data_IF_810338954165
#
_entry.id   IF_810338954165
#
_cell.length_a   1.000
_cell.length_b   1.000
_cell.length_c   1.000
_cell.angle_alpha   90.00
_cell.angle_beta   90.00
_cell.angle_gamma   90.00
#
_symmetry.space_group_name_H-M   'P 1'
#
loop_
_entity.id
_entity.type
_entity.pdbx_description
1 polymer ?
#
# COMPACT_ATOMS: atom_id res chain seq x y z
N UNK A 1 -16.63 -3.28 8.43
CA UNK A 1 -16.72 -4.59 8.41
C UNK A 1 -15.63 -5.13 9.58
N UNK A 2 -15.95 -6.06 9.99
CA UNK A 2 -14.49 -6.98 11.33
C UNK A 2 -13.46 -7.47 10.20
N UNK A 3 -12.25 -6.86 10.41
CA UNK A 3 -11.58 -7.83 9.50
C UNK A 3 -10.40 -8.04 10.31
N UNK A 4 -10.05 -8.12 12.10
CA UNK A 4 -9.15 -8.00 13.07
C UNK A 4 -8.44 -9.75 12.70
N UNK A 5 -9.08 -10.68 12.33
CA UNK A 5 -8.68 -12.20 12.23
C UNK A 5 -8.16 -12.41 10.62
N UNK A 6 -8.10 -11.25 9.64
CA UNK A 6 -7.93 -11.43 8.60
C UNK A 6 -5.94 -11.58 8.62
N UNK A 7 -5.68 -12.76 7.96
CA UNK A 7 -4.73 -12.61 7.75
C UNK A 7 -3.86 -12.23 6.22
N UNK A 8 -4.54 -12.34 5.26
CA UNK A 8 -4.46 -12.52 3.52
C UNK A 8 -5.64 -11.46 2.94
N UNK A 9 -5.07 -10.22 3.00
CA UNK A 9 -6.16 -9.30 2.08
C UNK A 9 -5.59 -8.77 0.61
N UNK A 10 -4.83 -10.00 -0.02
CA UNK A 10 -4.58 -9.76 -1.24
C UNK A 10 -5.36 -9.85 -2.21
N UNK A 11 -5.27 -9.39 -3.37
CA UNK A 11 -6.11 -8.97 -4.45
C UNK A 11 -7.54 -8.87 -4.24
N UNK A 12 -7.82 -8.14 -2.70
CA UNK A 12 -9.28 -8.35 -2.65
C UNK A 12 -10.08 -7.05 -2.94
N UNK A 13 -9.47 -5.94 -3.65
CA UNK A 13 -10.10 -4.84 -4.27
C UNK A 13 -9.84 -4.73 -5.68
N UNK A 14 -9.20 -5.74 -6.17
CA UNK A 14 -8.15 -5.51 -7.88
C UNK A 14 -8.95 -5.17 -8.57
N UNK A 15 -9.14 -4.44 -9.61
CA UNK A 15 -9.23 -3.74 -10.39
C UNK A 15 -10.79 -3.08 -10.23
N UNK A 16 -11.47 -2.99 -8.68
CA UNK A 16 -12.42 -1.88 -8.69
C UNK A 16 -12.11 -0.70 -8.81
N UNK A 17 -12.17 -0.28 -9.89
CA UNK A 17 -11.71 1.02 -10.52
C UNK A 17 -12.26 2.32 -10.05
N UNK A 18 -13.49 2.14 -9.28
CA UNK A 18 -14.38 3.34 -8.95
C UNK A 18 -14.74 3.18 -7.02
N UNK A 19 -13.71 2.08 -6.42
CA UNK A 19 -13.60 1.94 -5.13
C UNK A 19 -12.84 3.10 -4.17
N UNK A 20 -13.47 3.61 -3.29
CA UNK A 20 -12.70 4.81 -2.51
C UNK A 20 -13.92 4.62 -1.30
N UNK A 21 -14.39 3.52 -0.81
CA UNK A 21 -14.62 2.94 0.69
C UNK A 21 -13.81 3.43 1.86
N UNK A 22 -14.45 4.23 3.08
CA UNK A 22 -13.84 4.06 4.06
C UNK A 22 -13.11 2.75 4.82
N UNK A 23 -11.75 2.35 5.44
CA UNK A 23 -11.21 1.80 5.31
C UNK A 23 -10.15 2.07 6.62
N UNK A 24 -10.30 3.15 7.22
CA UNK A 24 -9.88 3.58 7.78
C UNK A 24 -9.97 3.14 9.53
N UNK A 25 -10.97 2.60 9.77
CA UNK A 25 -11.28 2.01 11.31
C UNK A 25 -10.74 0.68 10.53
N UNK A 26 -10.16 0.09 9.68
CA UNK A 26 -9.65 -1.73 9.58
C UNK A 26 -9.06 -1.99 10.49
N UNK A 27 -8.89 -2.77 11.43
CA UNK A 27 -7.80 -3.54 12.40
C UNK A 27 -7.06 -4.38 11.48
N UNK A 28 -6.36 -4.25 10.94
CA UNK A 28 -5.19 -5.12 9.92
C UNK A 28 -3.95 -5.44 10.28
N UNK A 29 -4.09 -5.24 11.74
CA UNK A 29 -2.33 -5.81 12.44
C UNK A 29 -1.86 -7.62 12.33
N UNK A 30 -2.97 -8.21 12.52
CA UNK A 30 -2.73 -9.70 11.91
C UNK A 30 -2.47 -10.43 10.18
N UNK A 31 -3.11 -9.06 9.54
CA UNK A 31 -2.51 -9.36 8.11
C UNK A 31 -0.70 -8.89 7.99
N UNK A 32 -0.45 -10.07 6.80
CA UNK A 32 0.74 -11.06 6.22
C UNK A 32 0.96 -10.63 5.08
N UNK A 33 0.14 -10.47 4.09
CA UNK A 33 -0.40 -10.27 2.72
C UNK A 33 -0.95 -9.58 2.05
N UNK A 34 -0.94 -8.13 1.40
CA UNK A 34 -1.77 -6.94 0.89
C UNK A 34 -1.01 -6.92 -0.48
N UNK A 35 -0.11 -8.27 -1.00
CA UNK A 35 -0.28 -8.00 -2.60
C UNK A 35 -1.73 -7.52 -3.04
N UNK A 36 -1.07 -6.37 -3.94
CA UNK A 36 -2.06 -6.21 -5.33
C UNK A 36 -3.54 -5.94 -4.42
N UNK A 37 -3.83 -5.47 -3.52
CA UNK A 37 -4.93 -5.02 -2.54
C UNK A 37 -6.33 -4.09 -3.04
N UNK A 38 -5.46 -2.78 -3.92
CA UNK A 38 -6.25 -1.82 -4.58
C UNK A 38 -5.48 -2.28 -6.05
N UNK A 39 -4.75 -2.93 -6.28
CA UNK A 39 -4.34 -2.72 -7.63
C UNK A 39 -5.51 -2.13 -8.56
N UNK A 40 -4.95 -1.65 -9.80
CA UNK A 40 -5.80 -0.79 -10.60
C UNK A 40 -7.00 0.03 -10.06
N UNK A 41 -7.09 0.66 -8.53
CA UNK A 41 -8.21 0.69 -8.06
C UNK A 41 -7.70 2.92 -8.23
N UNK A 42 -8.39 3.26 -9.81
CA UNK A 42 -7.92 4.49 -10.25
C UNK A 42 -8.41 5.57 -9.03
N UNK A 43 -9.89 5.55 -8.65
CA UNK A 43 -10.25 6.21 -7.74
C UNK A 43 -10.07 6.28 -5.90
N UNK A 44 -9.12 5.19 -5.73
CA UNK A 44 -8.63 4.67 -4.58
C UNK A 44 -7.74 5.89 -3.94
N UNK A 45 -8.09 6.45 -2.91
CA UNK A 45 -7.56 7.77 -1.71
C UNK A 45 -7.47 7.31 -0.67
N UNK A 46 -8.33 6.29 0.12
CA UNK A 46 -8.62 6.24 1.30
C UNK A 46 -7.99 6.67 2.48
N UNK A 47 -8.29 7.00 3.42
CA UNK A 47 -7.16 6.95 4.87
C UNK A 47 -6.57 5.49 5.12
N UNK A 48 -5.42 5.36 5.30
CA UNK A 48 -4.70 4.23 5.54
C UNK A 48 -3.53 3.86 6.69
N UNK A 49 -3.05 5.38 7.30
CA UNK A 49 -2.30 5.98 8.03
C UNK A 49 -2.37 5.51 9.50
N UNK A 50 -3.56 5.06 9.68
CA UNK A 50 -3.52 4.33 10.75
C UNK A 50 -3.46 2.69 11.17
N UNK A 51 -3.19 1.97 9.87
CA UNK A 51 -2.96 0.79 9.46
C UNK A 51 -1.32 0.19 10.07
N UNK A 52 -1.96 -0.77 11.24
CA UNK A 52 -0.49 -1.49 11.55
C UNK A 52 0.27 -2.10 10.60
N UNK A 53 0.80 -1.83 10.23
CA UNK A 53 1.33 -3.51 8.58
C UNK A 53 2.98 -4.18 9.22
N UNK A 54 3.02 -3.97 10.65
CA UNK A 54 4.42 -4.09 11.46
C UNK A 54 4.67 -5.80 10.86
N UNK A 55 3.52 -6.49 10.38
CA UNK A 55 3.40 -7.88 10.66
C UNK A 55 4.08 -8.38 9.38
N UNK A 56 3.31 -7.55 8.18
CA UNK A 56 3.61 -7.64 6.68
C UNK A 56 5.02 -7.42 6.21
N UNK A 57 5.06 -9.00 5.69
CA UNK A 57 5.68 -9.46 4.44
C UNK A 57 5.74 -9.21 3.34
N UNK A 58 4.25 -9.03 2.26
CA UNK A 58 4.35 -8.64 0.83
C UNK A 58 3.19 -7.31 0.83
N UNK A 59 3.93 -6.34 0.12
CA UNK A 59 2.90 -5.05 -0.19
C UNK A 59 3.08 -5.23 -1.47
N UNK A 60 4.21 -5.79 -2.02
CA UNK A 60 3.93 -5.77 -3.94
C UNK A 60 2.20 -5.32 -4.73
N UNK A 61 2.59 -4.10 -5.85
CA UNK A 61 1.64 -4.12 -6.54
C UNK A 61 0.34 -3.46 -5.23
N UNK A 62 0.19 -3.24 -4.25
CA UNK A 62 -0.65 -2.79 -3.32
C UNK A 62 -1.61 -1.54 -4.00
N UNK A 63 -0.90 -0.98 -4.25
CA UNK A 63 -1.23 0.55 -5.03
C UNK A 63 -0.84 0.99 -6.31
N UNK A 64 -0.67 -0.15 -7.04
CA UNK A 64 0.27 -0.03 -8.30
C UNK A 64 -1.41 0.40 -9.69
N UNK A 65 -0.88 1.33 -10.14
CA UNK A 65 -2.10 1.47 -11.31
C UNK A 65 -3.53 2.42 -10.27
N UNK A 66 -3.31 2.94 -9.13
CA UNK A 66 -4.23 4.12 -8.67
C UNK A 66 -3.19 5.33 -8.59
N UNK A 67 -3.75 5.87 -9.61
CA UNK A 67 -3.30 7.40 -10.03
C UNK A 67 -3.97 8.03 -9.06
N UNK A 68 -4.75 8.11 -8.68
CA UNK A 68 -5.28 9.13 -7.12
C UNK A 68 -4.87 8.95 -5.82
N UNK A 69 -4.28 7.66 -5.69
CA UNK A 69 -4.21 7.44 -4.24
C UNK A 69 -2.69 7.99 -4.07
N UNK A 70 -2.82 9.22 -2.81
CA UNK A 70 -1.82 10.25 -2.00
C UNK A 70 -1.84 9.93 -0.89
N UNK A 71 -2.31 8.54 -0.71
CA UNK A 71 -2.28 8.33 1.45
C UNK A 71 -1.39 8.23 1.91
N UNK A 72 -1.33 8.80 3.08
CA UNK A 72 -0.56 8.94 4.20
C UNK A 72 -0.39 7.47 4.84
N UNK A 73 1.22 7.43 3.91
CA UNK A 73 2.08 6.01 4.84
C UNK A 73 3.10 5.79 5.12
N UNK A 74 3.45 7.36 5.68
CA UNK A 74 4.98 7.81 6.60
C UNK A 74 5.37 7.00 8.08
N UNK A 75 4.26 6.89 8.57
CA UNK A 75 4.09 6.03 9.76
C UNK A 75 4.29 4.38 9.58
N UNK A 76 3.79 3.69 8.47
CA UNK A 76 4.04 2.19 8.77
C UNK A 76 5.60 1.81 8.93
N UNK A 77 5.26 0.62 9.92
CA UNK A 77 6.90 0.26 10.35
C UNK A 77 6.67 -1.14 9.05
N UNK A 78 7.71 -1.17 8.12
CA UNK A 78 8.02 -1.89 6.81
C UNK A 78 9.24 -3.03 7.36
N UNK A 79 9.77 -2.75 8.15
CA UNK A 79 11.05 -3.68 8.79
C UNK A 79 10.71 -4.89 8.35
N UNK A 80 9.87 -5.37 8.33
CA UNK A 80 9.48 -7.12 8.23
C UNK A 80 9.52 -7.65 6.77
N UNK A 81 8.57 -6.20 5.86
CA UNK A 81 8.40 -6.43 4.80
C UNK A 81 9.77 -6.96 3.83
N UNK A 82 9.24 -7.96 2.92
CA UNK A 82 10.38 -8.51 2.05
C UNK A 82 9.89 -8.21 0.90
N UNK A 83 9.06 -7.71 0.10
CA UNK A 83 8.14 -7.41 -1.16
C UNK A 83 7.78 -5.91 -1.57
N UNK A 84 8.22 -5.18 -1.54
CA UNK A 84 7.47 -3.73 -2.23
C UNK A 84 7.36 -3.64 -3.49
N UNK A 85 8.04 -4.28 -4.59
CA UNK A 85 7.77 -4.60 -6.10
C UNK A 85 6.63 -3.83 -6.31
N UNK A 86 7.10 -2.70 -7.09
CA UNK A 86 6.00 -1.67 -7.56
C UNK A 86 5.03 -1.26 -6.90
N UNK A 87 4.56 -0.98 -5.80
CA UNK A 87 3.80 -0.87 -4.66
C UNK A 87 3.01 0.34 -5.01
N UNK A 88 4.05 1.65 -5.64
CA UNK A 88 3.00 2.79 -6.20
C UNK A 88 3.87 3.24 -7.43
N UNK A 89 3.70 1.77 -8.30
CA UNK A 89 3.68 2.28 -9.86
C UNK A 89 2.41 2.62 -10.47
N UNK A 90 3.09 3.62 -11.31
CA UNK A 90 1.57 4.95 -11.87
C UNK A 90 0.70 5.22 -10.71
N UNK A 91 1.09 5.57 -10.03
CA UNK A 91 0.87 6.31 -8.32
C UNK A 91 1.12 7.78 -8.52
N UNK A 92 0.47 8.69 -10.21
CA UNK A 92 1.03 9.72 -10.46
C UNK A 92 0.68 10.79 -9.32
N UNK A 93 -0.15 11.23 -8.22
CA UNK A 93 -0.26 11.67 -6.80
C UNK A 93 0.51 11.64 -5.57
N UNK A 94 1.08 10.64 -5.88
CA UNK A 94 1.57 9.99 -4.33
C UNK A 94 3.28 10.59 -4.74
N UNK A 95 3.24 11.28 -2.81
CA UNK A 95 3.99 12.75 -2.46
C UNK A 95 4.36 12.46 -0.72
N UNK A 96 4.02 10.95 -0.30
CA UNK A 96 4.44 10.96 0.77
C UNK A 96 5.61 11.26 1.29
N UNK A 97 6.69 11.71 2.56
CA UNK A 97 7.83 11.37 2.93
C UNK A 97 7.96 9.91 3.70
N UNK A 98 8.81 9.04 2.58
CA UNK A 98 8.81 7.86 3.15
C UNK A 98 10.69 7.31 4.05
N UNK A 99 10.95 8.71 4.30
CA UNK A 99 12.65 8.48 5.19
C UNK A 99 12.36 7.86 6.15
N UNK A 100 11.62 7.43 6.94
CA UNK A 100 11.45 6.90 8.25
C UNK A 100 11.52 5.27 7.95
N UNK A 101 11.22 4.82 6.79
CA UNK A 101 11.03 3.31 6.40
C UNK A 101 12.21 2.37 6.47
N UNK A 102 12.14 1.61 7.16
CA UNK A 102 13.60 0.61 6.85
C UNK A 102 12.67 -0.22 6.25
N UNK A 103 13.66 -0.50 5.23
CA UNK A 103 13.55 -1.10 4.33
C UNK A 103 14.76 -2.06 3.62
N UNK A 104 15.82 -2.41 5.10
CA UNK A 104 16.94 -3.25 4.87
C UNK A 104 16.22 -4.87 4.74
N UNK A 105 15.49 -5.11 4.91
CA UNK A 105 14.55 -6.52 4.50
C UNK A 105 13.83 -6.80 3.40
N UNK A 106 14.03 -5.46 2.30
CA UNK A 106 12.90 -5.57 1.38
C UNK A 106 14.23 -6.39 0.44
N UNK A 107 13.92 -7.57 -0.25
CA UNK A 107 14.51 -7.81 -1.12
C UNK A 107 13.78 -7.41 -2.79
N UNK A 108 12.69 -7.08 -2.59
CA UNK A 108 12.39 -6.59 -4.29
C UNK A 108 11.63 -4.94 -3.94
N UNK A 109 12.53 -4.31 -4.95
CA UNK A 109 11.91 -2.63 -4.89
C UNK A 109 11.65 -2.17 -6.30
N UNK A 110 12.09 -2.90 -7.19
CA UNK A 110 11.44 -2.66 -8.69
C UNK A 110 10.25 -1.41 -8.99
N UNK A 111 10.64 -0.63 -9.53
CA UNK A 111 9.35 -0.11 -10.10
C UNK A 111 8.63 0.39 -9.15
N UNK A 112 9.16 0.42 -8.00
CA UNK A 112 8.41 0.58 -6.74
C UNK A 112 7.62 2.25 -7.14
N UNK A 113 8.08 3.12 -7.13
CA UNK A 113 7.97 4.34 -8.15
C UNK A 113 7.81 4.62 -9.83
N UNK A 114 7.89 3.42 -10.38
CA UNK A 114 8.06 4.06 -11.66
C UNK A 114 6.38 4.07 -12.25
N UNK A 115 6.47 5.42 -12.80
CA UNK A 115 5.80 6.47 -13.18
C UNK A 115 5.06 7.63 -11.69
N UNK A 116 5.44 7.23 -11.01
CA UNK A 116 4.81 8.63 -9.97
C UNK A 116 5.73 10.00 -10.36
N UNK A 117 4.64 10.78 -10.77
CA UNK A 117 5.31 11.86 -11.31
C UNK A 117 5.01 13.06 -10.20
N UNK A 118 4.58 13.07 -9.56
CA UNK A 118 4.98 13.95 -8.52
C UNK A 118 5.90 13.97 -7.20
N UNK A 119 6.69 12.30 -7.06
CA UNK A 119 7.00 12.05 -5.88
C UNK A 119 8.56 12.55 -5.99
N UNK A 120 8.54 13.17 -4.76
CA UNK A 120 10.38 13.93 -4.68
C UNK A 120 10.61 14.56 -5.73
N UNK A 121 9.21 15.45 -6.09
CA UNK A 121 9.66 17.10 -6.71
C UNK A 121 9.71 18.32 -5.68
#
# INVERSE_FOLDING_TARGET
>A
WNVSNGTNFSHMFVGCRSFNGDVSQWNVANGTNFSNMFLWCSSFNGDVSSWNVANVTDLSDMFAWCPSFNGDVSSWNVANTTNLRQMFMACRSFNCDLSAWDVTNATTLESMFGGCTSFNN
#
